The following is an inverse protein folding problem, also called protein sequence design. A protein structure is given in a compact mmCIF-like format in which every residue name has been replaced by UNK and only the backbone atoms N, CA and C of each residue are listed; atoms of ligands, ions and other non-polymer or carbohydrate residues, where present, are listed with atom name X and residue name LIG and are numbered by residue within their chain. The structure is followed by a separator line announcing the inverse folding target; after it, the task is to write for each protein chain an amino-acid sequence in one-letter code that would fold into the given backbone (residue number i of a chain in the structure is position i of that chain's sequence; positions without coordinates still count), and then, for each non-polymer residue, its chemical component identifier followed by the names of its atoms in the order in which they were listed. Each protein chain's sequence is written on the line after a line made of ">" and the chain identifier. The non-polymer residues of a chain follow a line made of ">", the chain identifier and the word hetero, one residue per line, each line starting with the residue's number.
data_IF_343631207667
#
_entry.id   IF_343631207667
#
_cell.length_a   1.000
_cell.length_b   1.000
_cell.length_c   1.000
_cell.angle_alpha   90.00
_cell.angle_beta   90.00
_cell.angle_gamma   90.00
#
_symmetry.space_group_name_H-M   'P 1'
#
loop_
_entity.id
_entity.type
_entity.pdbx_description
1 polymer ?
#
# COMPACT_ATOMS: atom_id res chain seq x y z
N UNK A 1 31.89 -20.26 -0.10
CA UNK A 1 32.45 -19.23 0.04
C UNK A 1 31.41 -18.30 1.43
N UNK A 2 32.40 -18.01 2.41
CA UNK A 2 31.79 -17.94 3.83
C UNK A 2 30.95 -16.25 4.14
N UNK A 3 30.16 -16.75 5.04
CA UNK A 3 29.90 -15.55 5.29
C UNK A 3 30.53 -14.03 5.99
N UNK A 4 31.52 -14.72 6.56
CA UNK A 4 32.56 -13.65 6.85
C UNK A 4 33.11 -12.43 5.71
N UNK A 5 33.43 -13.21 4.39
CA UNK A 5 33.79 -13.05 3.31
C UNK A 5 32.94 -11.80 2.53
N UNK A 6 31.80 -12.40 2.92
CA UNK A 6 30.51 -11.35 2.34
C UNK A 6 30.60 -10.17 3.14
N UNK A 7 30.40 -10.09 4.64
CA UNK A 7 30.08 -8.94 5.46
C UNK A 7 31.54 -8.03 5.11
N UNK A 8 32.62 -8.37 5.28
CA UNK A 8 34.06 -7.83 5.17
C UNK A 8 33.74 -7.04 3.91
N UNK A 9 33.67 -7.59 2.66
CA UNK A 9 33.38 -6.70 1.22
C UNK A 9 32.30 -6.16 1.36
N UNK A 10 30.72 -6.20 1.98
CA UNK A 10 30.01 -5.48 2.05
C UNK A 10 30.25 -4.01 2.86
N UNK A 11 31.35 -4.42 3.74
CA UNK A 11 31.28 -2.93 4.43
C UNK A 11 32.79 -2.22 3.42
N UNK A 12 33.63 -2.67 2.64
CA UNK A 12 34.36 -2.29 1.74
C UNK A 12 33.48 -1.57 0.58
N UNK A 13 32.31 -1.92 0.14
CA UNK A 13 31.78 -1.83 -1.45
C UNK A 13 30.37 -0.58 -0.94
N UNK A 14 29.83 -1.09 0.43
CA UNK A 14 28.62 0.44 0.70
C UNK A 14 28.92 0.18 2.17
N UNK A 15 29.41 1.66 2.33
CA UNK A 15 29.57 2.41 4.02
C UNK A 15 28.46 2.03 4.70
N UNK A 16 27.97 1.60 5.81
CA UNK A 16 27.18 1.28 6.75
C UNK A 16 26.22 2.64 6.65
N UNK A 17 26.49 3.77 6.12
CA UNK A 17 25.48 4.95 5.27
C UNK A 17 24.90 4.58 4.51
N UNK A 18 25.03 4.03 3.32
CA UNK A 18 24.76 3.78 2.14
C UNK A 18 23.87 3.23 2.47
N UNK A 19 23.56 1.77 3.40
CA UNK A 19 22.33 0.90 3.85
C UNK A 19 21.49 1.77 4.80
N UNK A 20 22.14 2.57 5.81
CA UNK A 20 20.92 3.19 6.20
C UNK A 20 20.29 4.42 5.37
N UNK A 21 20.67 4.62 4.87
CA UNK A 21 19.85 5.86 3.55
C UNK A 21 19.31 4.82 2.24
N UNK A 22 19.54 3.49 2.03
CA UNK A 22 18.60 2.67 1.14
C UNK A 22 17.17 2.51 2.37
N UNK A 23 17.43 2.12 3.70
CA UNK A 23 16.36 1.73 3.99
C UNK A 23 15.85 3.16 4.43
N UNK A 24 16.01 4.41 4.65
CA UNK A 24 15.19 5.62 4.31
C UNK A 24 14.60 5.61 3.30
N UNK A 25 15.12 5.84 2.14
CA UNK A 25 14.25 5.90 1.01
C UNK A 25 13.28 4.95 1.19
N UNK A 26 13.50 3.31 1.85
CA UNK A 26 12.28 2.45 1.46
C UNK A 26 11.44 3.36 2.68
N UNK A 27 11.73 3.28 3.49
CA UNK A 27 10.22 3.80 4.68
C UNK A 27 9.63 5.01 3.76
N UNK A 28 10.33 5.87 3.33
CA UNK A 28 9.33 6.91 2.82
C UNK A 28 8.96 6.26 1.31
N UNK A 29 9.50 5.85 0.82
CA UNK A 29 8.76 5.21 -0.17
C UNK A 29 7.23 4.31 0.04
N UNK A 30 7.13 3.59 0.86
CA UNK A 30 6.24 3.05 2.00
C UNK A 30 5.32 4.00 2.40
N UNK A 31 5.54 5.20 2.94
CA UNK A 31 4.76 6.35 3.49
C UNK A 31 4.40 7.32 2.15
N UNK A 32 4.81 7.15 1.06
CA UNK A 32 4.52 7.47 -0.56
C UNK A 32 2.87 7.70 -0.41
N UNK A 33 3.21 5.91 -0.77
CA UNK A 33 1.93 5.04 -1.09
C UNK A 33 1.02 5.62 -0.39
N UNK A 34 0.65 5.88 0.89
CA UNK A 34 -0.51 6.43 1.65
C UNK A 34 -1.02 7.61 1.49
N UNK A 35 -0.10 8.72 1.32
CA UNK A 35 -0.44 10.12 0.94
C UNK A 35 -1.32 9.97 -0.98
N UNK A 36 -0.46 9.08 -1.74
CA UNK A 36 -0.89 8.50 -3.17
C UNK A 36 -2.46 8.23 -2.93
N UNK A 37 -2.60 7.21 -2.20
CA UNK A 37 -3.86 6.16 -2.25
C UNK A 37 -4.64 7.46 -1.32
N UNK A 38 -4.80 8.41 -0.40
CA UNK A 38 -5.04 9.80 -0.16
C UNK A 38 -5.79 10.86 -1.29
N UNK A 39 -4.77 11.55 -1.96
CA UNK A 39 -4.79 12.27 -3.02
C UNK A 39 -5.68 11.51 -4.15
N UNK A 40 -5.41 10.61 -4.46
CA UNK A 40 -6.15 9.57 -5.09
C UNK A 40 -8.18 9.00 -4.91
N UNK A 41 -7.74 9.45 -3.62
CA UNK A 41 -9.67 9.22 -2.82
C UNK A 41 -9.90 10.32 -2.65
N UNK A 42 -9.53 11.51 -2.63
CA UNK A 42 -10.16 12.61 -2.41
C UNK A 42 -10.72 13.11 -3.95
N UNK A 43 -9.30 12.65 -4.98
CA UNK A 43 -9.73 13.19 -6.40
C UNK A 43 -10.91 12.37 -7.17
N UNK A 44 -10.99 11.00 -6.59
CA UNK A 44 -11.87 10.21 -6.96
C UNK A 44 -13.62 10.70 -6.19
N UNK A 45 -13.49 11.40 -5.37
CA UNK A 45 -15.10 11.74 -4.96
C UNK A 45 -15.36 13.19 -5.10
N UNK A 46 -14.10 13.57 -5.93
CA UNK A 46 -14.74 15.01 -5.99
C UNK A 46 -15.07 14.60 -8.07
N UNK A 47 -14.06 13.74 -9.02
CA UNK A 47 -14.38 13.66 -10.54
C UNK A 47 -15.94 13.22 -10.27
N UNK A 48 -16.21 12.25 -8.71
CA UNK A 48 -16.96 11.59 -9.14
C UNK A 48 -18.73 12.87 -8.43
N UNK A 49 -18.18 13.68 -8.25
CA UNK A 49 -19.39 14.50 -8.26
C UNK A 49 -19.61 15.49 -8.94
N UNK A 50 -18.93 16.00 -10.14
CA UNK A 50 -19.21 16.52 -11.27
C UNK A 50 -19.84 15.33 -12.33
N UNK A 51 -19.25 14.28 -12.35
CA UNK A 51 -20.04 13.29 -13.38
C UNK A 51 -21.35 13.23 -13.00
N UNK A 52 -21.94 13.02 -11.65
CA UNK A 52 -23.00 12.57 -11.11
C UNK A 52 -23.74 14.17 -11.60
N UNK A 53 -23.25 15.36 -10.52
CA UNK A 53 -23.66 16.60 -11.25
C UNK A 53 -24.17 16.83 -13.30
N UNK A 54 -23.57 16.24 -13.63
CA UNK A 54 -23.52 16.24 -15.09
C UNK A 54 -24.58 15.01 -15.93
N UNK A 55 -24.65 13.78 -15.16
CA UNK A 55 -25.26 12.86 -15.33
C UNK A 55 -26.74 13.47 -14.76
N UNK A 56 -27.57 14.01 -13.53
CA UNK A 56 -28.51 14.71 -13.35
C UNK A 56 -29.91 15.02 -13.92
N UNK A 57 -29.73 15.07 -15.14
CA UNK A 57 -30.52 15.84 -16.43
C UNK A 57 -31.39 14.71 -17.11
N UNK A 58 -30.97 13.47 -16.99
CA UNK A 58 -31.58 12.38 -18.14
C UNK A 58 -32.42 11.38 -16.97
N UNK A 59 -33.62 10.97 -17.08
CA UNK A 59 -34.67 10.39 -16.57
C UNK A 59 -34.06 8.82 -16.37
N UNK A 60 -34.58 8.08 -15.24
CA UNK A 60 -34.24 6.72 -15.66
C UNK A 60 -35.36 5.86 -15.73
N UNK A 61 -35.94 4.98 -16.32
CA UNK A 61 -37.60 3.67 -16.24
C UNK A 61 -37.51 3.28 -14.97
N UNK A 62 -38.21 3.26 -14.20
CA UNK A 62 -38.70 2.63 -13.08
C UNK A 62 -38.73 1.30 -12.99
N UNK A 63 -38.89 1.10 -14.15
CA UNK A 63 -38.46 -0.93 -13.56
C UNK A 63 -37.28 -1.63 -13.39
N UNK A 64 -36.28 -0.43 -13.86
CA UNK A 64 -34.88 -0.81 -13.18
C UNK A 64 -34.04 -0.35 -12.04
N UNK A 65 -35.01 0.42 -11.42
CA UNK A 65 -34.31 1.47 -10.51
C UNK A 65 -33.09 0.69 -9.42
N UNK A 66 -34.02 -0.50 -8.81
CA UNK A 66 -33.29 -0.76 -8.05
C UNK A 66 -31.65 -1.20 -8.70
N UNK A 67 -31.60 -1.86 -9.76
CA UNK A 67 -30.31 -2.74 -10.47
C UNK A 67 -29.03 -1.31 -10.71
N UNK A 68 -30.02 0.06 -10.91
CA UNK A 68 -29.33 1.27 -10.86
C UNK A 68 -28.66 1.66 -9.46
N UNK A 69 -29.70 1.68 -8.51
CA UNK A 69 -29.45 2.72 -7.23
C UNK A 69 -27.81 1.59 -7.02
N UNK A 70 -28.24 -0.09 -6.94
CA UNK A 70 -27.16 -1.05 -6.17
C UNK A 70 -25.69 -0.66 -7.31
N UNK A 71 -25.91 -0.36 -8.26
CA UNK A 71 -24.87 -0.10 -9.23
C UNK A 71 -23.79 1.28 -9.07
N UNK A 72 -24.69 2.47 -8.94
CA UNK A 72 -24.39 3.62 -8.26
C UNK A 72 -23.23 3.37 -7.01
N UNK A 73 -23.92 2.63 -5.99
CA UNK A 73 -23.61 2.24 -4.88
C UNK A 73 -22.37 1.56 -4.87
N UNK A 74 -21.95 0.59 -6.14
CA UNK A 74 -20.89 -0.57 -6.21
C UNK A 74 -19.74 0.77 -6.22
N UNK A 75 -20.38 1.39 -7.93
CA UNK A 75 -19.54 2.09 -8.07
C UNK A 75 -18.61 3.17 -7.49
N UNK A 76 -19.34 3.66 -6.54
CA UNK A 76 -18.91 4.80 -5.36
C UNK A 76 -18.53 4.09 -4.43
N UNK A 77 -18.88 3.53 -3.44
CA UNK A 77 -18.14 2.71 -1.86
C UNK A 77 -17.05 1.92 -2.48
N UNK A 78 -16.82 1.13 -3.24
CA UNK A 78 -16.24 0.52 -3.79
C UNK A 78 -14.72 0.44 -3.84
N UNK A 79 -14.57 1.40 -5.14
CA UNK A 79 -13.24 2.52 -5.14
C UNK A 79 -13.11 3.25 -3.60
N UNK A 80 -13.67 3.45 -3.05
CA UNK A 80 -13.80 4.08 -1.51
C UNK A 80 -12.81 3.32 -0.60
N UNK A 81 -13.51 2.36 -0.73
CA UNK A 81 -13.22 0.81 0.22
C UNK A 81 -11.83 0.82 0.04
N UNK A 82 -11.17 0.41 -1.72
CA UNK A 82 -9.64 -0.20 -2.25
C UNK A 82 -8.95 0.85 -1.34
N UNK A 83 -9.29 2.09 -2.02
CA UNK A 83 -8.41 3.29 -1.30
C UNK A 83 -7.99 3.33 0.40
N UNK A 84 -8.86 2.82 1.30
CA UNK A 84 -8.58 2.64 2.75
C UNK A 84 -7.94 1.49 3.02
N UNK A 85 -8.52 0.21 2.16
CA UNK A 85 -7.20 -0.59 2.27
C UNK A 85 -6.03 -0.63 1.94
N UNK A 86 -5.76 0.36 1.49
CA UNK A 86 -4.16 0.69 1.04
C UNK A 86 -3.47 1.08 2.35
N UNK A 87 -4.43 2.10 3.09
CA UNK A 87 -3.94 3.02 4.56
C UNK A 87 -3.96 1.59 5.20
N UNK A 88 -4.92 0.60 5.09
CA UNK A 88 -5.08 -0.81 6.51
C UNK A 88 -3.29 -0.98 6.61
N UNK A 89 -3.24 -0.80 7.95
CA UNK A 89 -1.57 -1.11 8.36
C UNK A 89 -1.56 -2.91 8.03
N UNK A 90 -0.61 -2.74 7.38
CA UNK A 90 0.16 -4.12 6.91
C UNK A 90 0.53 -4.72 7.50
N UNK A 91 0.34 -5.21 9.17
CA UNK A 91 1.26 -5.65 10.16
C UNK A 91 2.28 -6.79 9.71
N UNK A 92 3.10 -6.02 9.93
CA UNK A 92 4.61 -6.71 9.11
C UNK A 92 5.03 -8.65 9.68
N UNK A 93 4.26 -8.65 11.21
CA UNK A 93 3.89 -9.79 11.26
C UNK A 93 3.26 -10.94 10.49
N UNK A 94 2.15 -10.46 9.21
CA UNK A 94 2.11 -11.10 8.66
C UNK A 94 2.75 -11.02 7.59
N UNK A 95 3.55 -10.28 6.74
CA UNK A 95 4.64 -10.05 6.28
C UNK A 95 5.76 -11.55 6.34
N UNK A 96 6.27 -11.19 7.16
CA UNK A 96 7.31 -11.56 8.10
C UNK A 96 7.44 -12.81 8.05
N UNK A 97 6.08 -13.72 8.20
CA UNK A 97 5.72 -15.35 7.63
C UNK A 97 6.56 -15.95 7.13
N UNK A 98 6.53 -15.21 5.49
CA UNK A 98 6.45 -15.67 4.87
C UNK A 98 8.20 -16.13 4.56
N UNK A 99 9.78 -15.65 5.10
CA UNK A 99 10.58 -15.52 5.57
C UNK A 99 11.65 -16.34 6.59
N UNK A 100 12.09 -17.20 6.46
CA UNK A 100 12.67 -17.18 7.79
C UNK A 100 14.03 -16.31 7.73
N UNK A 101 13.87 -14.90 8.70
CA UNK A 101 14.94 -14.30 9.10
C UNK A 101 15.85 -15.15 10.39
N UNK A 102 16.26 -16.18 10.32
CA UNK A 102 16.57 -16.77 11.36
C UNK A 102 17.78 -16.83 12.14
N UNK A 103 18.48 -15.54 11.60
CA UNK A 103 19.56 -15.07 12.17
C UNK A 103 19.71 -13.59 12.32
N UNK A 104 18.61 -12.87 12.24
CA UNK A 104 18.66 -11.40 12.36
C UNK A 104 18.40 -10.86 14.07
N UNK A 105 19.29 -10.68 15.09
CA UNK A 105 19.04 -10.25 16.43
C UNK A 105 18.04 -9.17 16.36
N UNK A 106 17.43 -8.45 16.03
CA UNK A 106 16.31 -7.86 15.75
C UNK A 106 16.38 -6.57 17.13
N UNK A 107 18.05 -6.15 16.90
CA UNK A 107 18.67 -5.20 17.76
C UNK A 107 18.55 -3.82 17.23
N UNK A 108 17.48 -2.95 16.03
CA UNK A 108 17.21 -1.98 15.78
C UNK A 108 15.92 -1.40 16.29
N UNK A 109 15.13 -2.11 16.89
CA UNK A 109 13.69 -1.81 17.06
C UNK A 109 13.79 -2.38 18.76
N UNK A 110 14.16 -1.74 20.12
CA UNK A 110 13.46 -2.04 21.08
C UNK A 110 12.21 -2.93 21.38
N UNK A 111 12.27 -4.24 21.49
CA UNK A 111 11.40 -5.44 22.00
C UNK A 111 11.21 -5.32 23.34
N UNK A 112 10.34 -5.06 24.00
CA UNK A 112 10.32 -5.45 25.46
C UNK A 112 10.43 -6.81 25.83
N UNK A 113 9.73 -7.59 25.33
CA UNK A 113 9.78 -9.34 24.87
C UNK A 113 11.06 -9.53 24.72
N UNK A 114 12.02 -9.02 23.85
CA UNK A 114 13.47 -9.60 23.46
C UNK A 114 14.28 -8.96 24.60
N UNK A 115 14.30 -7.88 24.97
CA UNK A 115 15.23 -7.13 26.04
C UNK A 115 14.44 -6.47 27.01
N UNK A 116 13.90 -6.81 28.44
CA UNK A 116 13.99 -6.10 29.19
C UNK A 116 13.98 -5.38 29.64
N UNK A 117 15.35 -4.88 30.04
CA UNK A 117 16.55 -4.02 30.57
C UNK A 117 17.11 -3.39 29.14
N UNK A 118 17.17 -2.45 29.92
CA UNK A 118 18.32 -1.25 28.72
C UNK A 118 19.73 -1.75 28.72
N UNK A 119 20.15 -2.51 29.71
CA UNK A 119 21.59 -3.56 29.81
C UNK A 119 21.45 -4.34 28.95
N UNK A 120 20.26 -5.17 28.72
CA UNK A 120 20.24 -6.56 27.93
C UNK A 120 19.81 -5.70 26.57
N UNK A 121 19.18 -4.86 26.24
CA UNK A 121 19.14 -4.05 24.83
C UNK A 121 20.64 -3.57 24.53
N UNK A 122 21.69 -3.10 25.07
CA UNK A 122 22.94 -2.56 24.56
C UNK A 122 23.41 -3.81 24.49
N UNK A 123 23.68 -4.93 25.10
CA UNK A 123 24.40 -6.08 24.85
C UNK A 123 24.12 -6.70 23.06
N UNK A 124 22.59 -6.65 23.01
CA UNK A 124 22.07 -7.26 22.16
C UNK A 124 22.42 -6.58 21.01
N UNK A 125 22.56 -5.25 21.13
CA UNK A 125 22.84 -3.81 20.06
C UNK A 125 24.51 -4.20 20.09
N UNK A 126 25.53 -4.20 20.97
CA UNK A 126 27.09 -4.41 20.55
C UNK A 126 27.34 -6.05 20.10
N UNK A 127 26.69 -6.98 20.55
CA UNK A 127 26.68 -8.87 19.49
C UNK A 127 26.24 -8.05 17.86
N UNK A 128 25.18 -7.83 17.58
CA UNK A 128 24.93 -7.98 16.37
C UNK A 128 25.15 -7.26 15.06
N UNK A 129 25.61 -8.05 13.82
CA UNK A 129 25.94 -7.63 12.83
C UNK A 129 24.98 -5.86 12.14
N UNK A 130 25.46 -5.26 12.42
CA UNK A 130 24.40 -3.93 12.19
C UNK A 130 24.32 -4.11 10.05
N UNK A 131 25.39 -4.63 9.16
CA UNK A 131 24.99 -4.82 8.29
C UNK A 131 23.88 -5.44 7.84
N UNK A 132 24.04 -7.11 8.52
CA UNK A 132 22.81 -7.81 8.54
C UNK A 132 21.60 -7.28 8.73
N UNK A 133 21.36 -6.61 10.27
CA UNK A 133 20.46 -5.92 10.62
C UNK A 133 19.87 -4.97 10.00
N UNK A 134 20.37 -4.42 9.34
CA UNK A 134 20.07 -3.52 8.15
C UNK A 134 19.11 -4.10 6.70
N UNK A 135 20.12 -4.99 6.47
CA UNK A 135 19.89 -5.30 5.05
C UNK A 135 18.50 -6.63 5.75
N UNK A 136 17.98 -6.79 6.99
CA UNK A 136 16.69 -7.68 6.99
C UNK A 136 15.77 -7.05 6.93
N UNK A 137 15.92 -5.31 7.44
CA UNK A 137 14.79 -4.41 7.50
C UNK A 137 14.28 -3.51 6.30
N UNK A 138 15.87 -3.88 5.51
CA UNK A 138 15.37 -3.42 4.06
C UNK A 138 14.52 -4.61 3.45
N UNK A 139 14.59 -5.52 3.44
CA UNK A 139 13.98 -6.49 2.79
C UNK A 139 12.61 -6.51 3.76
N UNK A 140 12.32 -6.66 4.53
CA UNK A 140 10.62 -5.87 5.54
C UNK A 140 10.06 -5.08 4.97
N UNK A 141 10.93 -4.05 4.40
CA UNK A 141 9.76 -2.40 4.46
C UNK A 141 9.86 -2.77 2.49
N UNK A 142 10.83 -3.60 2.23
CA UNK A 142 10.18 -3.81 0.84
C UNK A 142 9.23 -4.59 0.72
N UNK A 143 9.03 -5.48 1.64
CA UNK A 143 7.73 -6.36 1.19
C UNK A 143 6.67 -5.70 1.85
N UNK A 144 6.56 -5.03 2.51
CA UNK A 144 5.46 -4.51 2.64
C UNK A 144 5.06 -2.95 1.77
N UNK A 145 5.93 -2.28 0.58
CA UNK A 145 5.76 -1.60 -0.28
C UNK A 145 5.64 -2.33 -0.99
N UNK A 146 5.24 -3.53 -1.48
CA UNK A 146 5.67 -4.00 -2.78
C UNK A 146 3.90 -4.76 -2.88
N UNK A 147 3.06 -4.88 -1.56
CA UNK A 147 1.82 -5.59 -0.71
C UNK A 147 1.36 -3.91 -1.02
N UNK A 148 1.29 -2.35 -0.69
CA UNK A 148 0.56 -1.07 -0.45
C UNK A 148 0.55 -1.13 -2.00
N UNK A 149 1.88 -1.55 -3.07
CA UNK A 149 1.71 -0.66 -3.87
C UNK A 149 0.71 -1.57 -5.08
N UNK A 150 0.49 -3.01 -4.78
CA UNK A 150 -0.23 -3.88 -5.19
C UNK A 150 -1.64 -3.36 -5.13
N UNK A 151 -2.24 -3.22 -4.02
CA UNK A 151 -3.09 -2.75 -3.20
C UNK A 151 -3.45 -1.16 -3.80
N UNK A 152 -2.76 -0.37 -3.95
CA UNK A 152 -3.11 0.84 -4.50
C UNK A 152 -2.98 0.87 -6.35
N UNK A 153 -2.15 -0.26 -6.89
CA UNK A 153 -2.56 -0.52 -8.06
C UNK A 153 -4.02 -1.31 -8.52
N UNK A 154 -4.33 -2.31 -8.04
CA UNK A 154 -6.04 -2.65 -7.60
C UNK A 154 -6.94 -1.27 -7.15
N UNK A 155 -6.96 -0.65 -6.29
CA UNK A 155 -7.64 0.84 -5.91
C UNK A 155 -8.02 1.76 -6.78
N UNK A 156 -7.08 1.71 -8.33
CA UNK A 156 -6.69 2.46 -9.39
C UNK A 156 -7.75 1.86 -10.49
N UNK A 157 -6.95 1.12 -10.98
CA UNK A 157 -7.96 -0.35 -11.56
C UNK A 157 -9.65 0.03 -11.50
N UNK A 158 -9.80 -0.52 -10.54
CA UNK A 158 -11.65 -0.31 -10.00
C UNK A 158 -12.27 1.30 -10.33
N UNK A 159 -11.36 2.03 -9.35
CA UNK A 159 -11.51 3.76 -9.84
C UNK A 159 -11.65 3.35 -11.82
N UNK A 160 -10.79 3.88 -12.01
CA UNK A 160 -11.08 3.41 -13.70
C UNK A 160 -12.04 2.75 -14.00
N UNK A 161 -12.36 1.40 -13.59
CA UNK A 161 -13.12 0.16 -13.83
C UNK A 161 -14.54 1.29 -13.89
N UNK A 162 -14.75 2.02 -12.35
CA UNK A 162 -15.77 2.80 -12.40
C UNK A 162 -16.38 4.06 -13.47
N UNK A 163 -15.06 4.37 -13.67
CA UNK A 163 -15.28 5.65 -14.14
C UNK A 163 -15.95 5.15 -15.87
N UNK A 164 -15.49 4.16 -16.69
CA UNK A 164 -15.68 3.55 -17.54
C UNK A 164 -16.93 2.93 -17.78
N UNK A 165 -17.41 2.14 -16.66
CA UNK A 165 -18.79 1.84 -16.46
C UNK A 165 -19.67 3.29 -16.45
N UNK A 166 -19.15 4.60 -15.92
CA UNK A 166 -20.44 5.51 -15.41
C UNK A 166 -20.35 6.10 -17.06
N UNK A 167 -19.12 6.36 -17.70
CA UNK A 167 -19.13 6.39 -18.99
C UNK A 167 -20.19 6.22 -20.04
N UNK A 168 -19.73 4.55 -19.80
CA UNK A 168 -20.86 3.86 -21.08
C UNK A 168 -22.19 3.75 -20.40
N UNK A 169 -22.74 3.85 -19.15
CA UNK A 169 -24.06 4.48 -18.81
C UNK A 169 -24.30 5.21 -19.14
N UNK A 170 -23.85 6.43 -19.25
CA UNK A 170 -24.32 7.35 -19.61
C UNK A 170 -24.02 8.02 -21.68
N UNK A 171 -23.15 7.23 -22.28
CA UNK A 171 -23.27 6.88 -23.57
C UNK A 171 -24.62 6.19 -24.31
N UNK A 172 -25.17 4.95 -23.46
CA UNK A 172 -26.11 3.91 -23.73
C UNK A 172 -27.07 4.89 -23.53
N UNK A 173 -27.38 5.88 -22.17
CA UNK A 173 -28.93 6.69 -21.77
C UNK A 173 -28.44 7.96 -23.27
N UNK A 174 -27.39 8.41 -23.56
CA UNK A 174 -27.50 9.73 -24.46
C UNK A 174 -27.75 8.98 -26.18
N UNK A 175 -27.47 7.54 -26.46
CA UNK A 175 -28.11 7.08 -27.56
C UNK A 175 -29.53 7.09 -27.50
N UNK A 176 -29.70 6.62 -26.70
CA UNK A 176 -31.62 6.25 -26.49
C UNK A 176 -31.97 5.14 -26.10
N UNK A 177 -30.81 3.94 -26.15
CA UNK A 177 -30.58 2.11 -25.82
C UNK A 177 -31.12 2.30 -24.20
N UNK A 178 -31.52 3.35 -23.61
CA UNK A 178 -31.98 3.35 -22.13
C UNK A 178 -33.44 4.70 -21.82
N UNK A 179 -33.70 4.37 -23.39
CA UNK A 179 -34.83 5.88 -23.00
C UNK A 179 -36.29 5.53 -23.61
N UNK A 180 -36.60 3.58 -23.35
CA UNK A 180 -37.90 3.07 -23.18
C UNK A 180 -38.26 3.13 -21.62
#
# INVERSE_FOLDING_TARGET
>A
MTSENLTARFHEQLGGDALLSVLSEAQDTVRSYDNKAQIMGVGYILALQVVLRSGAQVPVPIDQAGLYVFAGWAILVLPIIMFALVLYPSHANKVSRKRDFGACAGAMYFDPRRSPDVDAYVRTVAGADWVRETACEIIKVSDIRDKKRTRFLRALYWTGGSFVMLFLAQMARASGLLAE
#
